data_IF_695736380027
#
_entry.id   IF_695736380027
#
_cell.length_a   1.000
_cell.length_b   1.000
_cell.length_c   1.000
_cell.angle_alpha   90.00
_cell.angle_beta   90.00
_cell.angle_gamma   90.00
#
_symmetry.space_group_name_H-M   'P 1'
#
loop_
_entity.id
_entity.type
_entity.pdbx_description
1 polymer ?
#
# COMPACT_ATOMS: atom_id res chain seq x y z
N UNK A 1 -8.59 -32.00 12.89
CA UNK A 1 -9.19 -30.86 11.99
C UNK A 1 -9.39 -29.58 12.63
N UNK A 2 -9.12 -28.89 12.37
CA UNK A 2 -9.24 -27.21 12.81
C UNK A 2 -10.00 -26.52 11.85
N UNK A 3 -11.29 -26.07 12.52
CA UNK A 3 -12.25 -25.31 11.92
C UNK A 3 -12.31 -24.18 12.97
N UNK A 4 -11.23 -23.49 12.46
CA UNK A 4 -10.94 -21.64 13.25
C UNK A 4 -10.82 -20.68 12.42
N UNK A 5 -11.44 -20.58 10.87
CA UNK A 5 -11.25 -19.95 9.88
C UNK A 5 -12.50 -18.89 9.41
N UNK A 6 -13.53 -19.04 10.81
CA UNK A 6 -15.10 -18.23 9.99
C UNK A 6 -15.47 -17.61 10.87
N UNK A 7 -15.08 -17.12 11.89
CA UNK A 7 -15.47 -16.03 12.64
C UNK A 7 -15.56 -14.85 12.57
N UNK A 8 -14.44 -14.10 11.57
CA UNK A 8 -13.73 -12.69 11.41
C UNK A 8 -14.63 -12.18 10.11
N UNK A 9 -14.46 -13.27 9.17
CA UNK A 9 -15.70 -12.75 7.72
C UNK A 9 -16.86 -12.80 7.90
N UNK A 10 -17.50 -14.06 8.65
CA UNK A 10 -19.09 -13.30 9.12
C UNK A 10 -19.74 -11.39 9.37
N UNK A 11 -18.23 -11.35 10.07
CA UNK A 11 -18.34 -9.69 10.68
C UNK A 11 -18.08 -9.00 9.27
N UNK A 12 -17.64 -9.19 8.48
CA UNK A 12 -17.06 -8.66 7.10
C UNK A 12 -18.28 -8.92 5.75
N UNK A 13 -18.76 -9.97 5.66
CA UNK A 13 -19.44 -10.35 4.70
C UNK A 13 -21.04 -10.65 5.38
N UNK A 14 -21.91 -10.58 5.10
CA UNK A 14 -23.43 -11.25 5.22
C UNK A 14 -23.90 -11.15 3.70
N UNK A 15 -24.72 -12.24 3.58
CA UNK A 15 -24.69 -12.37 2.25
C UNK A 15 -26.49 -12.52 2.35
N UNK A 16 -26.69 -11.56 1.44
CA UNK A 16 -28.40 -11.30 1.07
C UNK A 16 -29.19 -11.83 0.08
N UNK A 17 -28.36 -12.59 -1.05
CA UNK A 17 -28.31 -13.05 -1.75
C UNK A 17 -27.38 -14.21 -2.73
N UNK A 18 -27.86 -14.60 -3.89
CA UNK A 18 -26.65 -14.96 -4.41
C UNK A 18 -25.98 -13.80 -5.43
N UNK A 19 -26.07 -12.84 -5.20
CA UNK A 19 -25.81 -11.77 -6.43
C UNK A 19 -25.33 -10.93 -5.06
N UNK A 20 -26.03 -10.59 -4.28
CA UNK A 20 -25.54 -9.43 -3.28
C UNK A 20 -25.57 -9.67 -1.78
N UNK A 21 -24.68 -8.65 -1.54
CA UNK A 21 -24.08 -9.15 -0.10
C UNK A 21 -24.27 -7.28 0.80
N UNK A 22 -23.93 -7.60 2.08
CA UNK A 22 -23.33 -6.43 2.81
C UNK A 22 -22.17 -7.22 3.12
N UNK A 23 -21.19 -5.80 3.01
CA UNK A 23 -19.76 -5.69 3.03
C UNK A 23 -19.28 -4.39 4.29
N UNK A 24 -18.75 -4.81 4.98
CA UNK A 24 -17.86 -4.04 6.08
C UNK A 24 -16.69 -3.08 5.32
N UNK A 25 -17.43 -2.21 4.52
CA UNK A 25 -16.20 -1.39 3.67
C UNK A 25 -14.97 -1.05 4.35
N UNK A 26 -15.01 -0.44 5.54
CA UNK A 26 -15.05 0.02 6.78
C UNK A 26 -15.09 0.48 7.68
N UNK A 27 -14.27 0.99 8.88
CA UNK A 27 -14.78 1.29 10.24
C UNK A 27 -16.23 2.02 10.14
N UNK A 28 -16.40 2.81 8.87
CA UNK A 28 -17.88 3.24 9.23
C UNK A 28 -19.22 3.31 8.00
N UNK A 29 -18.69 2.44 7.39
CA UNK A 29 -19.35 2.34 5.95
C UNK A 29 -19.46 0.72 5.84
N UNK A 30 -21.34 -0.23 6.27
CA UNK A 30 -21.53 -0.87 5.99
C UNK A 30 -22.41 -0.71 4.63
N UNK A 31 -22.20 -1.31 3.40
CA UNK A 31 -22.79 -0.86 2.00
C UNK A 31 -23.00 -2.21 1.47
N UNK A 32 -24.11 -2.42 0.61
CA UNK A 32 -24.00 -3.20 -0.23
C UNK A 32 -23.68 -3.76 -1.70
N UNK A 33 -22.96 -4.62 -2.29
CA UNK A 33 -22.38 -5.10 -3.03
C UNK A 33 -22.83 -6.31 -3.74
N UNK A 34 -22.74 -5.61 -5.15
CA UNK A 34 -22.93 -6.51 -5.67
C UNK A 34 -21.73 -7.66 -6.63
N UNK A 35 -21.91 -9.03 -5.69
CA UNK A 35 -20.60 -9.90 -6.05
C UNK A 35 -20.32 -10.12 -7.65
N UNK A 36 -20.95 -10.28 -8.39
CA UNK A 36 -20.47 -10.39 -9.92
C UNK A 36 -19.70 -9.78 -10.55
N UNK A 37 -19.91 -8.12 -9.76
CA UNK A 37 -19.17 -7.06 -11.29
C UNK A 37 -18.23 -5.96 -9.52
N UNK A 38 -18.14 -6.62 -8.27
CA UNK A 38 -17.67 -5.49 -7.92
C UNK A 38 -18.00 -4.55 -7.64
N UNK A 39 -19.65 -3.82 -7.50
CA UNK A 39 -20.05 -2.79 -7.54
C UNK A 39 -20.51 -2.54 -6.37
N UNK A 40 -20.86 -1.20 -5.82
CA UNK A 40 -21.33 -0.60 -4.65
C UNK A 40 -22.38 0.22 -4.81
N UNK A 41 -23.79 -0.45 -4.30
CA UNK A 41 -24.86 0.69 -4.36
C UNK A 41 -24.73 1.92 -3.41
N UNK A 42 -24.96 2.65 -4.51
CA UNK A 42 -24.52 4.24 -3.70
C UNK A 42 -25.55 4.44 -2.61
N UNK A 43 -26.93 4.18 -2.40
CA UNK A 43 -27.65 4.12 -1.53
C UNK A 43 -27.35 3.59 -0.18
N UNK A 44 -26.87 2.20 0.14
CA UNK A 44 -26.19 1.57 1.06
C UNK A 44 -25.11 3.05 1.95
N UNK A 45 -24.29 4.09 1.02
CA UNK A 45 -23.25 4.62 1.61
C UNK A 45 -24.06 5.82 1.60
N UNK A 46 -25.02 6.28 1.18
CA UNK A 46 -25.64 7.58 1.74
C UNK A 46 -26.41 7.39 3.26
N UNK A 47 -26.90 5.86 3.09
CA UNK A 47 -27.86 5.54 4.65
C UNK A 47 -26.75 5.39 5.38
N UNK A 48 -25.37 4.62 5.25
CA UNK A 48 -24.23 4.70 6.45
C UNK A 48 -23.71 6.12 6.99
N UNK A 49 -24.03 6.69 6.13
CA UNK A 49 -23.52 8.01 6.58
C UNK A 49 -24.91 9.01 7.02
N UNK A 50 -25.65 8.56 6.87
CA UNK A 50 -26.87 9.28 7.47
C UNK A 50 -27.44 10.56 6.32
N UNK A 51 -26.89 10.87 5.05
CA UNK A 51 -27.25 11.77 4.49
C UNK A 51 -28.67 11.52 3.91
N UNK A 52 -28.88 13.08 3.47
CA UNK A 52 -30.27 13.34 2.99
C UNK A 52 -30.14 13.56 1.41
N UNK A 53 -29.26 13.38 0.77
CA UNK A 53 -28.84 13.51 -0.52
C UNK A 53 -29.36 12.36 -1.30
N UNK A 54 -29.31 12.68 -2.24
CA UNK A 54 -30.32 12.12 -3.46
C UNK A 54 -29.37 11.10 -4.27
N UNK A 55 -29.33 10.13 -4.43
CA UNK A 55 -27.67 9.64 -5.80
C UNK A 55 -27.22 10.48 -6.95
N UNK A 56 -28.66 10.60 -7.71
CA UNK A 56 -28.78 11.56 -9.04
C UNK A 56 -28.12 12.85 -9.02
N UNK A 57 -27.69 13.64 -7.99
CA UNK A 57 -27.66 14.26 -7.92
C UNK A 57 -25.92 14.54 -7.72
N UNK A 58 -25.42 13.31 -7.29
CA UNK A 58 -23.93 13.10 -7.79
C UNK A 58 -23.54 13.29 -8.73
N UNK A 59 -24.36 12.74 -9.83
CA UNK A 59 -23.95 12.68 -11.44
C UNK A 59 -24.42 13.79 -12.27
N UNK A 60 -24.95 15.05 -11.40
CA UNK A 60 -24.99 16.49 -11.88
C UNK A 60 -23.99 17.19 -11.78
N UNK A 61 -22.87 17.09 -10.89
CA UNK A 61 -21.80 17.65 -10.52
C UNK A 61 -20.94 17.59 -11.70
N UNK A 62 -20.37 19.26 -11.95
CA UNK A 62 -19.46 18.93 -12.26
C UNK A 62 -18.34 18.30 -12.18
N UNK A 63 -17.17 18.48 -11.31
CA UNK A 63 -16.48 17.71 -10.63
C UNK A 63 -16.55 16.07 -11.13
N UNK A 64 -17.62 15.77 -10.43
CA UNK A 64 -17.66 14.41 -11.28
C UNK A 64 -17.87 13.85 -12.54
N UNK A 65 -18.49 14.98 -13.26
CA UNK A 65 -17.91 14.05 -14.56
C UNK A 65 -16.99 13.99 -15.27
N UNK A 66 -15.71 15.42 -14.64
CA UNK A 66 -14.68 15.47 -15.33
C UNK A 66 -14.19 13.68 -14.58
N UNK A 67 -13.98 13.82 -13.19
CA UNK A 67 -13.80 12.36 -12.72
C UNK A 67 -14.59 10.68 -13.74
N UNK A 68 -15.55 11.08 -14.03
CA UNK A 68 -16.22 9.91 -14.79
C UNK A 68 -15.51 9.89 -16.43
N UNK A 69 -14.95 10.74 -16.60
CA UNK A 69 -14.35 11.02 -17.89
C UNK A 69 -12.86 10.26 -18.09
N UNK A 70 -12.32 10.76 -16.97
CA UNK A 70 -10.70 10.12 -16.59
C UNK A 70 -10.98 8.83 -16.22
N UNK A 71 -11.89 8.17 -15.33
CA UNK A 71 -12.02 6.45 -15.16
C UNK A 71 -11.67 5.85 -16.23
N UNK A 72 -11.92 5.51 -16.96
CA UNK A 72 -11.53 4.33 -18.48
C UNK A 72 -9.75 4.50 -18.34
N UNK A 73 -9.47 5.72 -18.54
CA UNK A 73 -7.96 5.68 -18.97
C UNK A 73 -6.94 5.56 -17.27
N UNK A 74 -7.65 5.74 -16.24
CA UNK A 74 -7.21 5.21 -14.52
C UNK A 74 -7.23 3.89 -15.04
N UNK A 75 -8.19 3.00 -15.46
CA UNK A 75 -8.33 1.55 -15.26
C UNK A 75 -7.35 0.62 -16.16
N UNK A 76 -7.21 1.43 -17.44
CA UNK A 76 -6.19 0.84 -18.75
C UNK A 76 -4.75 0.88 -18.24
N UNK A 77 -4.75 1.95 -17.35
CA UNK A 77 -3.25 1.81 -16.73
C UNK A 77 -2.74 0.78 -15.64
N UNK A 78 -3.55 0.35 -15.24
CA UNK A 78 -3.96 -0.41 -13.95
C UNK A 78 -3.58 -2.04 -14.59
N UNK A 79 -3.36 -2.51 -16.35
CA UNK A 79 -3.19 -3.78 -16.60
C UNK A 79 -4.27 -4.50 -16.45
N UNK A 80 -5.50 -4.03 -17.00
CA UNK A 80 -6.45 -4.96 -17.02
C UNK A 80 -7.87 -4.54 -18.03
N UNK A 81 -7.75 -5.18 -19.07
CA UNK A 81 -8.72 -4.53 -20.58
C UNK A 81 -10.10 -5.08 -20.20
N UNK A 82 -10.58 -4.46 -19.06
CA UNK A 82 -11.94 -4.63 -18.52
C UNK A 82 -12.89 -3.39 -19.13
N UNK A 83 -13.96 -3.42 -19.60
CA UNK A 83 -14.59 -2.37 -20.13
C UNK A 83 -15.11 -2.55 -18.57
N UNK A 84 -14.91 -1.21 -17.76
CA UNK A 84 -15.63 -1.78 -16.58
C UNK A 84 -16.13 -0.17 -16.25
N UNK A 85 -17.50 -0.58 -16.16
CA UNK A 85 -18.28 0.75 -16.18
C UNK A 85 -17.91 1.20 -15.20
N UNK A 86 -17.91 2.11 -14.91
CA UNK A 86 -18.07 3.57 -13.60
C UNK A 86 -19.12 2.94 -12.57
N UNK A 87 -20.02 3.52 -13.57
CA UNK A 87 -21.95 3.27 -12.84
C UNK A 87 -22.56 2.55 -13.55
N UNK A 88 -23.55 2.49 -12.83
CA UNK A 88 -24.51 1.52 -13.52
C UNK A 88 -26.18 2.24 -12.95
N UNK A 89 -27.01 2.36 -13.55
CA UNK A 89 -28.32 2.58 -12.49
C UNK A 89 -28.93 1.15 -12.40
N UNK A 90 -29.00 0.46 -11.97
CA UNK A 90 -30.48 -0.87 -11.79
C UNK A 90 -31.89 -0.56 -11.37
N UNK A 91 -32.63 -0.40 -11.83
CA UNK A 91 -34.03 -0.08 -11.49
C UNK A 91 -34.76 -1.22 -11.58
N UNK A 92 -34.53 -2.16 -12.14
CA UNK A 92 -35.32 -3.40 -12.34
C UNK A 92 -35.06 -4.65 -11.26
N UNK A 93 -34.30 -4.51 -10.53
CA UNK A 93 -33.87 -4.66 -8.92
C UNK A 93 -35.37 -4.34 -8.44
N UNK A 94 -35.28 -5.74 -7.12
CA UNK A 94 -36.27 -5.88 -5.77
C UNK A 94 -35.87 -4.14 -5.26
N UNK A 95 -36.89 -3.55 -4.45
CA UNK A 95 -36.71 -2.48 -3.55
C UNK A 95 -35.45 -3.10 -2.60
N UNK A 96 -34.99 -1.76 -2.38
CA UNK A 96 -33.84 -2.06 -1.21
C UNK A 96 -32.76 -1.94 -1.85
N UNK A 97 -32.77 -2.85 -3.47
CA UNK A 97 -31.79 -3.67 -4.06
C UNK A 97 -31.28 -2.66 -5.19
N UNK A 98 -33.05 -2.03 -5.60
CA UNK A 98 -32.54 -1.45 -7.04
C UNK A 98 -31.76 0.20 -6.76
N UNK A 99 -31.05 0.74 -7.73
CA UNK A 99 -30.91 2.43 -7.40
C UNK A 99 -29.17 2.19 -8.25
N UNK A 100 -28.74 3.38 -8.10
CA UNK A 100 -27.16 3.65 -8.45
C UNK A 100 -26.12 2.38 -8.19
N UNK A 101 -25.44 1.94 -8.54
CA UNK A 101 -24.13 1.37 -7.89
C UNK A 101 -22.92 2.11 -8.83
N UNK A 102 -21.85 1.91 -7.86
CA UNK A 102 -20.63 2.61 -8.67
C UNK A 102 -19.24 1.99 -8.20
N UNK A 103 -18.27 2.09 -9.32
CA UNK A 103 -17.35 0.93 -9.22
C UNK A 103 -16.79 1.34 -7.82
N UNK A 104 -15.80 0.23 -7.42
CA UNK A 104 -15.06 0.19 -5.68
C UNK A 104 -14.16 1.40 -5.57
N UNK A 105 -13.53 1.93 -6.39
CA UNK A 105 -12.64 2.62 -6.54
C UNK A 105 -13.40 4.80 -6.82
N UNK A 106 -14.53 4.68 -6.60
CA UNK A 106 -15.70 6.10 -6.66
C UNK A 106 -16.30 5.62 -5.26
N UNK A 107 -16.45 4.54 -4.41
CA UNK A 107 -17.22 4.92 -3.04
C UNK A 107 -16.70 5.64 -2.42
N UNK A 108 -15.41 5.68 -2.05
CA UNK A 108 -14.72 7.54 -1.20
C UNK A 108 -14.70 8.06 -1.77
N UNK A 109 -15.25 8.27 -3.09
CA UNK A 109 -15.61 10.08 -3.74
C UNK A 109 -16.94 9.90 -3.42
N UNK A 110 -17.91 9.38 -3.48
CA UNK A 110 -19.11 9.16 -3.03
C UNK A 110 -19.73 9.73 -1.81
N UNK A 111 -18.63 8.92 -0.95
CA UNK A 111 -18.95 9.26 0.54
C UNK A 111 -18.39 10.67 1.00
N UNK A 112 -17.19 10.95 0.58
CA UNK A 112 -16.97 12.29 0.70
C UNK A 112 -17.64 12.95 0.12
N UNK A 113 -18.57 13.04 -1.18
CA UNK A 113 -19.54 14.18 -1.61
C UNK A 113 -21.31 14.18 -0.61
N UNK A 114 -21.05 12.64 -0.33
CA UNK A 114 -22.07 12.53 0.80
C UNK A 114 -22.24 13.21 2.13
N UNK A 115 -21.00 13.38 2.46
CA UNK A 115 -20.64 13.60 4.16
C UNK A 115 -18.99 14.63 4.12
N UNK A 116 -19.01 15.55 4.32
CA UNK A 116 -17.69 16.16 4.47
C UNK A 116 -17.00 15.63 5.62
N UNK A 117 -18.07 16.08 6.83
CA UNK A 117 -16.92 14.85 7.71
C UNK A 117 -16.27 13.44 7.23
N UNK A 118 -16.75 12.40 6.62
CA UNK A 118 -16.29 11.37 6.23
C UNK A 118 -14.86 11.52 5.54
N UNK A 119 -15.15 12.99 5.05
CA UNK A 119 -13.92 13.74 3.81
C UNK A 119 -12.88 13.95 4.77
N UNK A 120 -13.15 13.86 6.10
CA UNK A 120 -11.65 14.50 7.07
C UNK A 120 -11.39 13.23 7.81
N UNK A 121 -12.03 11.98 7.24
CA UNK A 121 -11.53 11.20 7.64
C UNK A 121 -10.61 10.23 6.97
N UNK A 122 -10.92 10.29 5.46
CA UNK A 122 -10.37 9.90 4.78
C UNK A 122 -8.67 10.39 4.52
N UNK A 123 -8.50 12.45 4.79
CA UNK A 123 -7.60 12.96 4.86
C UNK A 123 -6.87 12.75 6.04
N UNK A 124 -7.65 11.84 7.01
CA UNK A 124 -6.27 11.68 8.01
C UNK A 124 -5.66 10.08 8.37
N UNK A 125 -6.84 9.51 7.06
CA UNK A 125 -5.95 8.23 7.13
C UNK A 125 -4.87 8.33 5.99
N UNK A 126 -5.32 9.42 4.85
CA UNK A 126 -3.86 9.39 3.08
C UNK A 126 -2.75 10.41 4.29
N UNK A 127 -3.25 10.94 5.38
CA UNK A 127 -1.52 11.49 5.97
C UNK A 127 -1.40 10.44 6.34
N UNK A 128 -1.67 9.78 7.36
CA UNK A 128 -0.85 8.54 8.22
C UNK A 128 -0.23 7.36 7.37
N UNK A 129 -0.67 7.18 6.04
CA UNK A 129 0.00 6.63 5.16
C UNK A 129 1.21 7.39 4.70
N UNK A 130 1.14 8.75 3.97
CA UNK A 130 1.83 9.32 3.64
C UNK A 130 3.07 9.50 5.06
N UNK A 131 2.85 9.75 6.13
CA UNK A 131 3.61 9.44 7.13
C UNK A 131 4.31 8.57 7.06
N UNK A 132 3.59 6.98 7.60
CA UNK A 132 4.76 5.84 7.20
C UNK A 132 5.52 5.72 6.03
N UNK A 133 5.16 6.08 4.71
CA UNK A 133 6.40 6.13 3.34
C UNK A 133 7.53 6.96 3.94
N UNK A 134 6.71 8.05 4.62
CA UNK A 134 8.04 8.95 4.85
C UNK A 134 9.02 8.35 5.89
N UNK A 135 8.55 7.84 6.80
CA UNK A 135 9.37 7.26 8.02
C UNK A 135 10.14 5.89 7.35
N UNK A 136 9.83 5.23 6.67
CA UNK A 136 10.02 3.85 5.64
C UNK A 136 10.98 4.78 4.79
N UNK A 137 11.11 5.09 4.08
CA UNK A 137 12.19 5.91 3.32
C UNK A 137 12.97 6.96 4.00
N UNK A 138 13.14 7.31 4.92
CA UNK A 138 14.07 7.93 6.10
C UNK A 138 14.99 6.54 6.65
N UNK A 139 14.12 5.24 7.32
CA UNK A 139 14.74 4.32 7.62
C UNK A 139 15.43 3.76 6.68
N UNK A 140 15.28 3.75 5.49
CA UNK A 140 16.12 2.80 4.19
C UNK A 140 17.37 3.91 4.11
N UNK A 141 17.27 4.96 4.29
CA UNK A 141 18.45 6.00 3.73
C UNK A 141 19.29 5.95 4.82
N UNK A 142 18.83 6.21 6.32
CA UNK A 142 19.47 5.89 7.44
C UNK A 142 20.63 4.13 7.51
N UNK A 143 20.05 3.35 7.05
CA UNK A 143 19.94 1.91 6.66
C UNK A 143 21.88 2.15 5.78
N UNK A 144 21.28 2.83 4.54
CA UNK A 144 22.10 3.07 3.46
C UNK A 144 23.31 3.79 3.97
N UNK A 145 22.87 4.45 4.65
CA UNK A 145 24.27 5.45 5.43
C UNK A 145 25.07 4.92 6.38
N UNK A 146 24.82 4.20 7.85
CA UNK A 146 25.20 3.15 8.13
C UNK A 146 26.10 1.85 7.38
N UNK A 147 24.83 1.41 6.24
CA UNK A 147 26.07 0.52 5.64
C UNK A 147 27.31 1.14 4.60
N UNK A 148 27.07 2.34 4.39
CA UNK A 148 28.20 3.41 3.26
C UNK A 148 29.56 3.76 5.05
N UNK A 149 28.76 4.31 6.14
CA UNK A 149 30.12 4.35 7.19
C UNK A 149 30.91 3.08 7.05
N UNK A 150 29.79 1.97 7.42
CA UNK A 150 30.99 0.92 8.00
C UNK A 150 31.89 0.10 6.37
N UNK A 151 31.86 0.94 5.29
CA UNK A 151 32.65 0.60 4.10
C UNK A 151 33.72 1.70 3.91
N UNK A 152 33.36 2.62 4.44
CA UNK A 152 34.12 3.76 4.46
C UNK A 152 35.94 3.73 4.80
N UNK A 153 35.70 2.87 5.89
CA UNK A 153 37.18 2.53 6.39
C UNK A 153 37.89 1.46 5.35
N UNK A 154 37.62 0.56 4.99
CA UNK A 154 37.81 -0.42 4.04
C UNK A 154 37.66 0.05 2.47
N UNK A 155 37.38 1.48 2.42
CA UNK A 155 37.07 1.99 0.94
C UNK A 155 38.45 2.94 0.32
N UNK A 156 39.18 2.27 -0.85
CA UNK A 156 39.80 3.34 -1.41
C UNK A 156 39.64 4.82 -1.76
N UNK A 157 39.93 5.89 -1.19
CA UNK A 157 40.19 7.06 -2.04
C UNK A 157 40.45 7.57 -2.95
N UNK A 158 38.71 7.91 -3.64
CA UNK A 158 38.87 8.31 -5.18
C UNK A 158 39.94 8.71 -5.39
N UNK A 159 39.83 8.39 -6.80
CA UNK A 159 41.25 8.53 -7.68
C UNK A 159 42.72 8.08 -7.53
N UNK A 160 42.37 7.61 -6.48
CA UNK A 160 43.87 6.51 -5.66
C UNK A 160 44.06 5.30 -5.57
N UNK A 161 43.21 4.78 -6.79
CA UNK A 161 42.81 3.12 -6.39
C UNK A 161 44.11 2.19 -6.92
N UNK A 162 45.15 2.96 -7.69
CA UNK A 162 46.39 2.23 -8.05
C UNK A 162 47.73 2.67 -7.07
N UNK A 163 47.24 3.40 -5.88
CA UNK A 163 48.29 3.87 -4.41
C UNK A 163 47.90 2.85 -3.19
N UNK A 164 46.75 1.88 -3.16
CA UNK A 164 46.91 1.51 -1.99
C UNK A 164 46.54 0.14 -2.70
N UNK A 165 47.10 -1.13 -1.90
CA UNK A 165 46.98 -2.51 -1.58
C UNK A 165 46.32 -2.65 -0.49
N UNK A 166 45.33 -4.05 -0.82
CA UNK A 166 44.80 -5.03 0.60
C UNK A 166 45.32 -6.00 0.44
N UNK A 167 45.54 -6.66 1.86
CA UNK A 167 46.38 -7.84 2.62
C UNK A 167 45.04 -8.26 3.22
N UNK A 168 45.35 -9.79 3.20
CA UNK A 168 44.08 -10.52 3.85
C UNK A 168 44.95 -11.59 4.06
N UNK A 169 44.86 -11.80 5.50
CA UNK A 169 45.47 -13.35 6.18
C UNK A 169 44.66 -13.48 7.25
N UNK A 170 44.56 -14.62 7.76
CA UNK A 170 43.95 -15.61 8.43
C UNK A 170 44.79 -16.07 9.80
N UNK A 171 44.05 -16.24 10.89
CA UNK A 171 44.53 -16.67 12.27
C UNK A 171 43.17 -17.41 12.72
N UNK A 172 44.27 -18.80 13.27
CA UNK A 172 42.94 -19.61 14.12
C UNK A 172 43.20 -19.35 14.88
N UNK A 173 41.73 -19.35 15.57
CA UNK A 173 41.55 -19.43 17.10
C UNK A 173 42.24 -20.28 17.75
N UNK A 174 42.93 -19.89 19.53
CA UNK A 174 43.47 -20.86 20.12
C UNK A 174 42.25 -21.14 21.39
N UNK A 175 41.11 -20.64 21.51
CA UNK A 175 40.25 -21.15 22.01
C UNK A 175 39.56 -22.02 21.85
N UNK A 176 39.07 -23.07 22.96
CA UNK A 176 38.54 -24.33 22.59
C UNK A 176 37.18 -24.48 22.13
N UNK A 177 36.48 -23.40 22.63
CA UNK A 177 34.98 -23.59 22.05
C UNK A 177 34.86 -22.97 20.39
N UNK A 178 35.82 -22.33 19.93
CA UNK A 178 35.90 -21.75 18.54
C UNK A 178 36.76 -22.28 17.41
N UNK A 179 37.11 -23.61 17.81
CA UNK A 179 38.09 -24.34 16.93
C UNK A 179 38.13 -24.68 15.60
N UNK A 180 36.56 -24.46 15.53
CA UNK A 180 36.05 -24.59 13.86
C UNK A 180 35.47 -22.54 13.11
N UNK A 181 36.10 -21.77 13.94
CA UNK A 181 36.47 -20.66 13.34
C UNK A 181 37.73 -20.31 12.93
N UNK A 182 37.83 -19.18 12.24
CA UNK A 182 39.12 -18.51 11.53
C UNK A 182 38.71 -17.44 11.50
N UNK A 183 39.58 -16.56 11.96
CA UNK A 183 39.15 -15.28 12.11
C UNK A 183 40.01 -14.61 10.98
N UNK A 184 39.51 -13.66 9.96
CA UNK A 184 40.22 -13.00 8.40
C UNK A 184 40.18 -11.88 8.98
N UNK A 185 41.71 -11.07 9.28
CA UNK A 185 41.82 -9.64 8.70
C UNK A 185 42.09 -9.14 7.37
N UNK A 186 41.61 -8.05 7.48
CA UNK A 186 41.66 -7.45 6.13
C UNK A 186 42.01 -5.86 6.19
N UNK A 187 43.44 -5.34 5.75
CA UNK A 187 44.04 -4.35 6.35
C UNK A 187 44.39 -3.60 4.86
N UNK A 188 44.37 -2.41 4.74
CA UNK A 188 44.33 -1.12 3.33
C UNK A 188 45.62 -0.56 4.18
N UNK A 189 46.75 -0.44 3.11
CA UNK A 189 48.17 0.30 3.15
C UNK A 189 48.15 1.17 1.66
N UNK A 190 49.20 2.06 2.33
CA UNK A 190 49.42 2.82 0.95
C UNK A 190 50.35 2.08 0.42
N UNK A 191 50.74 1.87 -1.40
CA UNK A 191 51.40 1.39 -1.81
C UNK A 191 53.02 1.75 -1.53
N UNK A 192 53.63 3.03 -1.26
CA UNK A 192 54.48 3.54 -0.71
C UNK A 192 55.42 2.98 0.55
N UNK A 193 54.41 3.12 1.26
CA UNK A 193 54.44 2.97 2.80
C UNK A 193 54.10 0.62 3.17
N UNK A 194 53.74 0.36 2.01
CA UNK A 194 52.95 -1.31 2.03
C UNK A 194 54.66 -1.96 3.16
N UNK A 195 55.63 -2.08 2.39
CA UNK A 195 56.48 -2.54 2.90
C UNK A 195 57.93 -1.99 4.13
N UNK A 196 57.03 -0.87 4.18
CA UNK A 196 57.49 -0.46 5.67
C UNK A 196 57.12 -0.79 6.99
N UNK A 197 57.75 -1.89 6.84
CA UNK A 197 57.40 -2.82 8.38
C UNK A 197 59.07 -2.68 8.71
N UNK A 198 59.45 -1.29 10.05
CA UNK A 198 60.35 -1.62 10.99
C UNK A 198 59.66 -2.19 12.43
#
# INVERSE_FOLDING_TARGET
>A
MSTTENTTTVIVHEAINEEYEYIQYNKQLRLIRSVKDDMYQMQSILNALRSTKQAYHWFENQQTKELLEEFPHMIASLGKPREEIPYENREKLPNGLRGYYVHRLLVNAVAMWASARYAWNIYRLLDEIHRQEREEMENKLEAKDKSIQKRIPRSVPKGKEKNYKYMIYTEEMENEEDRDMVMLHLVRRNTKSFYDLG
#
